data_IF_991187296374
#
_entry.id   IF_991187296374
#
_cell.length_a   1.000
_cell.length_b   1.000
_cell.length_c   1.000
_cell.angle_alpha   90.00
_cell.angle_beta   90.00
_cell.angle_gamma   90.00
#
_symmetry.space_group_name_H-M   'P 1'
#
loop_
_entity.id
_entity.type
_entity.pdbx_description
1 polymer ?
#
# COMPACT_ATOMS: atom_id res chain seq x y z
N UNK A 1 -45.04 -26.05 31.58
CA UNK A 1 -45.54 -25.57 30.12
C UNK A 1 -44.81 -24.41 29.75
N UNK A 2 -44.08 -23.86 28.74
CA UNK A 2 -43.91 -22.58 28.19
C UNK A 2 -44.52 -22.27 27.06
N UNK A 3 -45.14 -20.84 27.11
CA UNK A 3 -45.46 -20.53 26.05
C UNK A 3 -44.80 -19.08 25.35
N UNK A 4 -45.02 -18.47 24.16
CA UNK A 4 -44.44 -17.01 23.76
C UNK A 4 -45.59 -16.62 23.32
N UNK A 5 -45.66 -15.26 23.59
CA UNK A 5 -46.46 -14.61 22.33
C UNK A 5 -46.22 -14.38 21.05
N UNK A 6 -47.08 -14.60 19.75
CA UNK A 6 -46.89 -14.42 18.63
C UNK A 6 -46.29 -12.70 18.20
N UNK A 7 -45.53 -12.38 17.79
CA UNK A 7 -45.04 -11.31 17.31
C UNK A 7 -44.63 -11.21 15.91
N UNK A 8 -45.15 -10.20 15.06
CA UNK A 8 -44.92 -9.82 13.55
C UNK A 8 -44.15 -9.39 13.83
N UNK A 9 -42.50 -9.44 12.83
CA UNK A 9 -41.28 -8.51 12.46
C UNK A 9 -40.62 -9.20 11.48
N UNK A 10 -39.60 -8.80 11.07
CA UNK A 10 -38.18 -9.28 10.04
C UNK A 10 -37.81 -9.89 10.53
N UNK A 11 -37.08 -11.30 10.24
CA UNK A 11 -36.50 -12.53 10.75
C UNK A 11 -35.16 -11.65 10.38
N UNK A 12 -34.51 -11.56 11.33
CA UNK A 12 -32.87 -11.55 11.88
C UNK A 12 -31.62 -12.24 11.08
N UNK A 13 -31.43 -12.57 9.70
CA UNK A 13 -30.27 -13.59 9.16
C UNK A 13 -29.16 -13.51 9.82
N UNK A 14 -28.59 -14.33 10.24
CA UNK A 14 -27.15 -13.89 10.97
C UNK A 14 -26.17 -15.50 10.03
N UNK A 15 -25.08 -14.75 9.18
CA UNK A 15 -23.71 -15.58 8.45
C UNK A 15 -23.26 -15.64 9.30
N UNK A 16 -21.70 -16.38 8.93
CA UNK A 16 -20.35 -15.70 9.04
C UNK A 16 -19.51 -16.38 7.48
N UNK A 17 -19.08 -15.54 7.37
CA UNK A 17 -18.43 -15.09 6.18
C UNK A 17 -16.85 -15.31 6.64
N UNK A 18 -15.41 -16.28 5.46
CA UNK A 18 -14.72 -16.18 5.76
C UNK A 18 -13.80 -14.79 5.00
N UNK A 19 -13.04 -13.89 5.35
CA UNK A 19 -12.17 -13.00 4.75
C UNK A 19 -10.51 -12.80 4.37
N UNK A 20 -10.30 -12.42 3.69
CA UNK A 20 -8.68 -12.07 3.81
C UNK A 20 -8.50 -10.74 4.40
N UNK A 21 -7.35 -10.37 4.63
CA UNK A 21 -6.33 -9.12 4.89
C UNK A 21 -5.33 -9.24 3.90
N UNK A 22 -5.62 -8.23 3.48
CA UNK A 22 -4.93 -7.30 1.96
C UNK A 22 -4.28 -6.46 2.03
N UNK A 23 -2.92 -5.79 1.48
CA UNK A 23 -2.62 -4.36 1.38
C UNK A 23 -3.57 -3.34 1.22
N UNK A 24 -3.12 -2.25 2.15
CA UNK A 24 -4.00 -1.28 1.98
C UNK A 24 -4.04 -0.54 0.16
N UNK A 25 -4.95 -1.00 -0.60
CA UNK A 25 -4.57 -0.41 -1.66
C UNK A 25 -4.85 1.37 -2.05
N UNK A 26 -5.05 1.90 -1.06
CA UNK A 26 -5.79 3.67 -1.33
C UNK A 26 -4.06 4.52 -0.66
N UNK A 27 -3.12 3.10 -0.32
CA UNK A 27 -1.71 3.50 0.49
C UNK A 27 -0.62 3.08 -0.59
N UNK A 28 -1.05 3.16 -1.55
CA UNK A 28 0.08 2.66 -2.70
C UNK A 28 1.04 3.53 -3.33
N UNK A 29 1.99 3.43 -3.58
CA UNK A 29 3.19 4.22 -4.42
C UNK A 29 4.32 3.34 -5.19
N UNK A 30 4.49 3.75 -6.32
CA UNK A 30 5.41 3.16 -7.11
C UNK A 30 6.73 4.35 -7.40
N UNK A 31 7.67 4.35 -6.94
CA UNK A 31 8.47 4.97 -7.20
C UNK A 31 9.33 4.95 -8.25
N UNK A 32 9.19 5.65 -9.51
CA UNK A 32 9.95 5.79 -10.53
C UNK A 32 11.18 7.10 -10.53
N UNK A 33 11.90 7.13 -11.58
CA UNK A 33 13.07 8.10 -11.83
C UNK A 33 12.29 8.94 -12.52
N UNK A 34 12.44 10.16 -12.44
CA UNK A 34 11.94 11.47 -13.20
C UNK A 34 12.33 11.72 -14.76
N UNK A 35 13.52 11.55 -14.85
CA UNK A 35 14.69 11.00 -16.27
C UNK A 35 15.76 10.30 -15.94
N UNK A 36 16.29 10.01 -17.42
CA UNK A 36 17.25 9.04 -17.56
C UNK A 36 18.72 9.30 -16.57
N UNK A 37 19.08 8.58 -16.52
CA UNK A 37 20.62 8.31 -15.35
C UNK A 37 20.95 7.39 -15.46
N UNK A 38 21.70 6.94 -14.54
CA UNK A 38 22.97 5.63 -14.04
C UNK A 38 23.02 6.09 -12.12
N UNK A 39 22.77 4.79 -12.02
CA UNK A 39 22.97 4.58 -9.96
C UNK A 39 24.05 4.06 -9.72
N UNK A 40 24.46 5.14 -8.36
CA UNK A 40 25.16 5.53 -8.01
C UNK A 40 25.15 4.71 -6.52
N UNK A 41 24.30 4.44 -6.15
CA UNK A 41 24.62 3.65 -4.58
C UNK A 41 23.00 2.88 -4.59
N UNK A 42 22.50 1.80 -3.95
CA UNK A 42 21.69 1.48 -3.82
C UNK A 42 21.57 0.92 -1.96
N UNK A 43 20.85 1.32 -1.66
CA UNK A 43 20.88 0.62 0.18
C UNK A 43 20.20 -0.36 0.36
N UNK A 44 20.16 -0.81 1.70
CA UNK A 44 20.84 -2.25 1.83
C UNK A 44 18.83 -2.65 2.10
N UNK A 45 18.14 -2.57 1.48
CA UNK A 45 17.03 -2.83 0.94
C UNK A 45 16.13 -3.86 0.24
N UNK A 46 15.44 -4.85 0.14
CA UNK A 46 15.01 -5.98 -0.63
C UNK A 46 13.21 -6.16 -0.55
N UNK A 47 12.97 -6.89 -1.67
CA UNK A 47 11.33 -6.77 -1.14
C UNK A 47 10.62 -7.99 -0.43
N UNK A 48 9.85 -7.02 0.51
CA UNK A 48 9.29 -7.73 1.46
C UNK A 48 9.87 -6.75 2.72
N UNK A 49 10.76 -5.41 2.93
CA UNK A 49 11.35 -4.90 3.97
C UNK A 49 10.02 -3.73 4.33
N UNK A 50 9.85 -3.20 5.49
CA UNK A 50 8.93 -2.49 5.50
C UNK A 50 10.15 -1.01 6.14
N UNK A 51 9.56 -0.11 5.14
CA UNK A 51 10.07 1.09 5.12
C UNK A 51 9.30 2.40 5.34
N UNK A 52 10.06 3.65 6.07
CA UNK A 52 8.91 4.55 6.50
C UNK A 52 8.78 5.74 5.53
N UNK A 53 8.11 6.81 5.49
CA UNK A 53 8.35 7.89 4.31
C UNK A 53 9.80 8.48 4.94
N UNK A 54 10.19 8.98 3.91
CA UNK A 54 11.60 9.16 3.33
C UNK A 54 13.20 8.07 3.65
N UNK A 55 12.48 7.06 3.80
CA UNK A 55 13.93 6.38 3.68
C UNK A 55 14.57 6.33 2.13
N UNK A 56 16.00 6.11 2.33
CA UNK A 56 16.58 6.15 0.73
C UNK A 56 16.64 5.18 0.25
N UNK A 57 15.97 5.04 -1.35
CA UNK A 57 15.84 4.04 -1.74
C UNK A 57 17.54 3.78 -2.51
N UNK A 58 17.74 4.61 -3.57
CA UNK A 58 18.97 4.49 -3.80
C UNK A 58 19.45 5.85 -4.72
N UNK A 59 20.34 6.08 -4.85
CA UNK A 59 21.13 7.51 -5.25
C UNK A 59 21.55 6.79 -6.69
N UNK A 60 21.23 8.69 -7.88
CA UNK A 60 21.14 8.77 -8.96
C UNK A 60 21.34 9.81 -9.56
N UNK A 61 22.47 9.86 -10.52
CA UNK A 61 22.75 10.81 -11.46
C UNK A 61 22.23 11.25 -12.56
N UNK A 62 21.41 12.05 -13.08
CA UNK A 62 20.83 12.37 -14.09
C UNK A 62 21.29 13.64 -14.75
N UNK A 63 22.20 12.86 -15.95
CA UNK A 63 22.42 13.78 -16.27
C UNK A 63 21.72 15.58 -17.27
N UNK A 64 20.31 15.19 -17.95
CA UNK A 64 19.50 15.78 -18.27
C UNK A 64 19.58 17.18 -17.39
N UNK A 65 19.56 17.39 -16.53
CA UNK A 65 19.43 19.01 -15.72
C UNK A 65 20.49 19.89 -15.33
N UNK A 66 21.67 19.37 -15.72
CA UNK A 66 22.63 19.86 -15.77
C UNK A 66 22.84 20.79 -17.05
N UNK A 67 22.44 20.70 -17.90
CA UNK A 67 22.11 21.79 -19.41
C UNK A 67 21.44 23.21 -18.86
N UNK A 68 20.64 22.41 -17.68
CA UNK A 68 19.27 23.30 -17.76
C UNK A 68 19.61 24.40 -16.51
N UNK A 69 20.91 24.55 -16.04
CA UNK A 69 21.01 24.57 -14.37
C UNK A 69 22.10 25.88 -14.90
N UNK A 70 22.97 25.82 -16.11
CA UNK A 70 24.11 26.95 -16.50
C UNK A 70 22.88 28.39 -17.08
#
# INVERSE_FOLDING_TARGET
MKTATVTRGPLTFAQSFPANVSYNEYQYAIVQARAAGFIDKVYPLTVGDKVQKGTPLLDLTIPDWVEAQE
#
